data_IF_396848277468
#
_entry.id   IF_396848277468
#
_cell.length_a   1.000
_cell.length_b   1.000
_cell.length_c   1.000
_cell.angle_alpha   90.00
_cell.angle_beta   90.00
_cell.angle_gamma   90.00
#
_symmetry.space_group_name_H-M   'P 1'
#
loop_
_entity.id
_entity.type
_entity.pdbx_description
1 polymer ?
#
# COMPACT_ATOMS: atom_id res chain seq x y z
N UNK A 1 5.77 -7.17 -8.77
CA UNK A 1 6.70 -5.98 -8.66
C UNK A 1 6.20 -4.88 -8.02
N UNK A 2 6.98 -3.78 -7.77
CA UNK A 2 7.00 -2.85 -6.82
C UNK A 2 6.26 -1.77 -7.79
N UNK A 3 6.32 -1.65 -9.05
CA UNK A 3 5.94 -0.99 -9.89
C UNK A 3 4.62 -1.12 -10.11
N UNK A 4 4.44 -2.23 -10.39
CA UNK A 4 2.49 -2.83 -11.13
C UNK A 4 1.81 -2.65 -9.19
N UNK A 5 2.59 -2.53 -8.19
CA UNK A 5 1.58 -3.03 -6.72
C UNK A 5 1.34 -1.06 -7.05
N UNK A 6 2.47 -0.04 -7.28
CA UNK A 6 2.59 0.82 -6.53
C UNK A 6 0.93 1.85 -7.79
N UNK A 7 1.39 1.30 -8.80
CA UNK A 7 0.23 1.45 -10.00
C UNK A 7 -1.75 1.11 -9.54
N UNK A 8 -1.20 0.03 -9.27
CA UNK A 8 -2.42 -0.93 -8.67
C UNK A 8 -3.26 -0.65 -7.72
N UNK A 9 -2.21 -0.12 -6.70
CA UNK A 9 -2.97 0.43 -5.47
C UNK A 9 -3.15 2.23 -5.54
N UNK A 10 -2.95 3.07 -6.46
CA UNK A 10 -3.30 4.19 -6.85
C UNK A 10 -4.78 4.07 -7.62
N UNK A 11 -4.49 3.26 -9.17
CA UNK A 11 -5.43 3.15 -9.36
C UNK A 11 -6.87 2.33 -8.67
N UNK A 12 -6.48 1.55 -7.69
CA UNK A 12 -7.47 0.96 -6.42
C UNK A 12 -8.12 2.11 -5.83
N UNK A 13 -7.03 2.91 -5.34
CA UNK A 13 -7.83 4.40 -4.16
C UNK A 13 -8.19 5.45 -5.14
N UNK A 14 -8.35 4.86 -6.15
CA UNK A 14 -8.72 6.47 -7.25
C UNK A 14 -8.13 7.72 -7.00
N UNK A 15 -6.64 6.93 -6.42
CA UNK A 15 -5.89 8.58 -6.89
C UNK A 15 -4.86 8.65 -8.39
N UNK A 16 -4.92 9.55 -8.49
CA UNK A 16 -4.45 10.56 -9.74
C UNK A 16 -3.15 10.42 -9.29
N UNK A 17 -1.80 10.03 -10.97
CA UNK A 17 -0.21 10.41 -10.52
C UNK A 17 -0.35 11.78 -10.17
N UNK A 18 -0.99 12.91 -10.40
CA UNK A 18 -0.73 14.12 -10.04
C UNK A 18 -1.16 14.45 -8.86
N UNK A 19 -2.31 13.70 -8.15
CA UNK A 19 -2.48 13.66 -6.41
C UNK A 19 -1.89 13.01 -5.69
N UNK A 20 -1.13 12.30 -6.78
CA UNK A 20 -0.17 11.52 -5.54
C UNK A 20 1.32 11.85 -5.59
N UNK A 21 1.81 12.84 -6.67
CA UNK A 21 2.57 13.71 -6.58
C UNK A 21 2.63 15.05 -5.37
N UNK A 22 1.43 15.56 -5.33
CA UNK A 22 1.00 16.33 -4.13
C UNK A 22 1.37 15.65 -3.30
N UNK A 23 0.94 14.69 -2.69
CA UNK A 23 1.20 14.23 -1.49
C UNK A 23 2.48 13.97 -0.85
N UNK A 24 3.33 13.56 -1.80
CA UNK A 24 4.73 13.09 -1.70
C UNK A 24 5.85 14.46 -1.94
N UNK A 25 5.02 15.23 -2.73
CA UNK A 25 5.94 16.73 -2.83
C UNK A 25 7.52 16.21 -3.61
N UNK A 26 6.55 15.32 -4.82
CA UNK A 26 7.86 15.25 -6.07
C UNK A 26 7.23 15.43 -7.11
N UNK A 27 8.18 15.20 -8.10
CA UNK A 27 7.39 15.38 -9.74
C UNK A 27 6.77 14.16 -9.90
N UNK A 28 6.16 14.24 -10.95
CA UNK A 28 5.10 13.63 -11.39
C UNK A 28 6.01 12.68 -12.73
N UNK A 29 6.87 12.98 -13.34
CA UNK A 29 8.10 12.49 -13.89
C UNK A 29 8.41 10.93 -12.74
N UNK A 30 8.73 11.48 -11.34
CA UNK A 30 9.45 10.30 -10.55
C UNK A 30 8.31 9.23 -10.30
N UNK A 31 6.87 9.69 -10.37
CA UNK A 31 6.03 8.58 -10.46
C UNK A 31 5.90 7.91 -11.42
N UNK A 32 5.80 8.59 -12.51
CA UNK A 32 5.76 7.57 -13.81
C UNK A 32 7.09 6.79 -14.19
N UNK A 33 8.23 7.14 -13.20
CA UNK A 33 9.52 6.38 -13.34
C UNK A 33 9.15 5.26 -12.71
N UNK A 34 8.48 5.51 -11.74
CA UNK A 34 8.61 4.07 -10.80
C UNK A 34 6.89 3.31 -10.92
N UNK A 35 5.88 3.38 -11.86
CA UNK A 35 5.33 2.40 -12.02
C UNK A 35 5.73 2.41 -13.70
N UNK A 36 6.48 3.01 -14.89
CA UNK A 36 7.22 2.42 -15.48
C UNK A 36 8.07 1.32 -15.54
N UNK A 37 8.67 1.27 -14.05
CA UNK A 37 10.00 -0.03 -13.98
C UNK A 37 10.84 0.83 -14.25
N UNK A 38 11.43 1.81 -14.38
CA UNK A 38 12.32 2.41 -14.93
C UNK A 38 13.12 2.63 -13.53
N UNK A 39 12.93 3.18 -12.25
CA UNK A 39 13.51 3.76 -10.99
C UNK A 39 12.97 2.96 -10.08
N UNK A 40 13.49 2.92 -8.93
CA UNK A 40 12.43 2.36 -7.60
C UNK A 40 12.93 3.85 -6.46
N UNK A 41 11.07 3.74 -6.26
CA UNK A 41 11.55 5.02 -4.72
C UNK A 41 12.38 4.18 -3.74
N UNK A 42 13.05 5.29 -3.45
CA UNK A 42 13.71 5.51 -2.50
C UNK A 42 13.07 4.97 -0.93
N UNK A 43 13.62 4.41 0.05
CA UNK A 43 13.12 3.79 1.47
C UNK A 43 12.23 4.79 1.90
N UNK A 44 12.46 6.25 2.02
CA UNK A 44 11.91 7.21 2.28
C UNK A 44 10.31 6.88 2.06
N UNK A 45 10.11 6.91 0.41
CA UNK A 45 9.18 7.08 -0.40
C UNK A 45 8.05 6.10 0.01
N UNK A 46 9.48 4.89 0.04
CA UNK A 46 8.51 3.39 0.41
C UNK A 46 7.71 3.75 1.68
N UNK A 47 8.28 3.84 2.38
CA UNK A 47 7.70 4.20 4.11
C UNK A 47 6.35 5.21 3.38
N UNK A 48 6.31 6.18 2.82
CA UNK A 48 5.15 7.30 2.54
C UNK A 48 4.09 6.35 1.74
N UNK A 49 4.87 5.76 1.01
CA UNK A 49 3.78 5.38 -0.12
C UNK A 49 2.75 4.10 0.85
N UNK A 50 3.53 3.58 1.71
CA UNK A 50 2.78 2.13 2.40
C UNK A 50 1.78 3.08 3.67
N UNK A 51 1.82 4.18 3.79
CA UNK A 51 0.98 5.05 4.78
C UNK A 51 -0.35 5.49 3.72
N UNK A 52 0.30 6.24 2.91
CA UNK A 52 -1.00 6.58 2.05
C UNK A 52 -2.14 5.40 0.92
N UNK A 53 -1.43 4.16 1.06
CA UNK A 53 -1.73 3.17 0.90
C UNK A 53 -2.62 1.80 1.37
N UNK A 54 -2.23 2.31 3.25
CA UNK A 54 -2.79 1.59 4.34
C UNK A 54 -2.24 0.13 4.05
N UNK A 55 -1.09 0.15 3.46
CA UNK A 55 -0.46 -1.67 3.53
C UNK A 55 1.05 -1.31 4.19
N UNK A 56 1.45 -2.46 3.82
CA UNK A 56 2.75 -2.81 4.54
C UNK A 56 3.73 -2.51 3.56
N UNK A 57 5.11 -2.45 4.13
CA UNK A 57 5.90 -1.91 3.37
C UNK A 57 6.43 -3.13 2.50
N UNK A 58 6.40 -4.06 3.37
CA UNK A 58 6.79 -5.77 2.67
C UNK A 58 5.83 -6.09 1.36
N UNK A 59 4.33 -5.76 1.62
CA UNK A 59 3.21 -5.80 0.49
C UNK A 59 3.79 -4.96 -0.75
N UNK A 60 4.40 -3.71 -0.43
CA UNK A 60 4.53 -3.02 -1.37
C UNK A 60 5.61 -2.69 -2.16
N UNK A 61 6.81 -3.84 -1.80
CA UNK A 61 8.46 -4.19 -1.59
C UNK A 61 7.93 -5.76 -2.89
N UNK A 62 6.67 -6.37 -2.58
CA UNK A 62 6.39 -7.87 -3.02
C UNK A 62 7.08 -9.02 -2.59
N UNK A 63 7.29 -8.88 -1.26
CA UNK A 63 8.07 -9.39 -0.18
C UNK A 63 6.50 -10.46 0.31
N UNK A 64 5.83 -9.85 0.77
CA UNK A 64 4.50 -10.92 0.78
C UNK A 64 3.23 -10.81 -0.74
N UNK A 65 3.32 -12.05 -0.29
CA UNK A 65 2.64 -12.64 -1.15
C UNK A 65 1.11 -11.99 -1.53
N UNK A 66 0.63 -11.27 -0.17
CA UNK A 66 -0.45 -10.65 0.17
C UNK A 66 -0.39 -10.54 0.96
N UNK A 67 -1.54 -9.72 1.62
CA UNK A 67 -1.70 -8.73 3.22
C UNK A 67 -2.47 -9.77 3.56
N UNK A 68 -2.00 -10.69 3.71
CA UNK A 68 -3.06 -11.92 4.41
C UNK A 68 -1.99 -11.77 5.83
N UNK A 69 -2.66 -12.41 7.29
CA UNK A 69 -2.36 -12.59 8.46
C UNK A 69 -2.34 -13.86 8.43
N UNK A 70 -1.18 -14.44 9.22
CA UNK A 70 -1.18 -15.90 9.34
C UNK A 70 -2.22 -15.98 10.64
N UNK A 71 -2.96 -16.82 10.36
CA UNK A 71 -4.05 -17.06 11.34
C UNK A 71 -4.01 -18.86 11.49
N UNK A 72 -3.29 -19.19 11.50
CA UNK A 72 -2.83 -20.55 11.77
C UNK A 72 -2.76 -20.72 13.43
N UNK A 73 -3.32 -21.91 13.93
CA UNK A 73 -3.78 -21.46 15.22
C UNK A 73 -4.58 -21.17 15.87
N UNK A 74 -5.36 -19.77 15.49
CA UNK A 74 -6.13 -19.26 15.67
C UNK A 74 -7.74 -20.01 15.41
N UNK A 75 -8.68 -19.45 16.40
CA UNK A 75 -10.45 -19.89 16.68
C UNK A 75 -10.54 -19.06 16.00
N UNK A 76 -11.87 -19.89 14.91
CA UNK A 76 -13.12 -19.06 14.10
C UNK A 76 -13.51 -17.86 14.66
N UNK A 77 -13.69 -17.68 15.89
CA UNK A 77 -13.90 -16.48 16.86
C UNK A 77 -12.86 -15.62 16.84
N UNK A 78 -11.95 -16.36 17.20
CA UNK A 78 -10.59 -15.31 17.06
C UNK A 78 -10.39 -14.97 15.77
N UNK A 79 -10.40 -15.10 14.61
CA UNK A 79 -10.39 -14.54 13.09
C UNK A 79 -11.57 -13.60 12.85
N UNK A 80 -12.43 -13.65 13.22
CA UNK A 80 -13.58 -12.73 13.46
C UNK A 80 -13.42 -11.26 13.81
N UNK A 81 -12.89 -11.83 14.77
CA UNK A 81 -12.66 -10.18 16.10
C UNK A 81 -11.24 -9.64 15.22
N UNK A 82 -10.80 -10.13 14.90
CA UNK A 82 -9.21 -9.92 13.85
C UNK A 82 -9.70 -8.86 12.96
N UNK A 83 -10.67 -9.79 11.97
CA UNK A 83 -11.72 -9.10 10.91
C UNK A 83 -11.99 -7.88 11.34
N UNK A 84 -12.79 -7.70 12.45
CA UNK A 84 -13.70 -6.46 12.68
C UNK A 84 -12.97 -5.45 13.20
N UNK A 85 -11.00 -5.92 13.84
CA UNK A 85 -10.64 -4.69 13.90
C UNK A 85 -9.83 -4.33 12.57
N UNK A 86 -9.51 -5.13 11.85
CA UNK A 86 -8.56 -4.97 10.65
C UNK A 86 -9.87 -3.42 9.45
N UNK A 87 -11.23 -4.08 9.84
CA UNK A 87 -12.40 -3.44 9.41
C UNK A 87 -12.29 -1.85 9.68
N UNK A 88 -12.10 -1.49 10.96
CA UNK A 88 -12.12 -0.39 12.08
C UNK A 88 -11.02 0.34 12.15
N UNK A 89 -9.95 -0.35 11.77
CA UNK A 89 -8.85 0.52 11.88
C UNK A 89 -8.55 1.07 10.24
N UNK A 90 -8.99 0.11 9.01
CA UNK A 90 -8.89 0.94 7.96
C UNK A 90 -10.10 2.24 7.48
N UNK A 91 -11.40 1.89 8.56
CA UNK A 91 -12.26 3.10 7.70
C UNK A 91 -11.57 4.43 8.92
N UNK A 92 -10.81 4.32 10.11
CA UNK A 92 -10.18 5.29 10.52
C UNK A 92 -9.10 5.68 9.74
N UNK A 93 -8.16 5.53 9.44
CA UNK A 93 -6.76 5.50 8.83
C UNK A 93 -6.83 5.54 7.54
N UNK A 94 -7.98 4.87 6.49
CA UNK A 94 -7.90 4.63 5.15
C UNK A 94 -9.13 5.32 4.60
N UNK A 95 -9.98 5.54 5.33
CA UNK A 95 -11.09 6.88 4.75
C UNK A 95 -10.98 8.09 3.50
#
# INVERSE_FOLDING_TARGET
MIADRIRHLREKNDITQSALVKQLGITRSSVNAWEMGISVPSTQYIVELSRIFCVSTDYLLGVEKSSTIDVSGLTELDIQLLYQIISHLKQQHCS
#
